data_IF_306123145993
#
_entry.id   IF_306123145993
#
_cell.length_a   1.000
_cell.length_b   1.000
_cell.length_c   1.000
_cell.angle_alpha   90.00
_cell.angle_beta   90.00
_cell.angle_gamma   90.00
#
_symmetry.space_group_name_H-M   'P 1'
#
loop_
_entity.id
_entity.type
_entity.pdbx_description
1 polymer ?
#
# COMPACT_ATOMS: atom_id res chain seq x y z
N UNK A 1 -4.17 -13.41 5.59
CA UNK A 1 -3.43 -13.40 4.58
C UNK A 1 -2.17 -12.28 4.53
N UNK A 2 -1.40 -12.29 4.30
CA UNK A 2 -0.04 -10.96 4.31
C UNK A 2 0.48 -10.45 3.04
N UNK A 3 -0.34 -9.56 2.26
CA UNK A 3 0.81 -9.23 0.86
C UNK A 3 1.96 -8.87 1.13
N UNK A 4 3.31 -9.05 0.43
CA UNK A 4 4.18 -7.96 0.30
C UNK A 4 3.93 -7.07 -0.77
N UNK A 5 4.34 -5.87 -0.93
CA UNK A 5 4.49 -5.10 -1.66
C UNK A 5 5.87 -4.25 -1.74
N UNK A 6 6.29 -4.50 -2.53
CA UNK A 6 8.04 -4.00 -2.93
C UNK A 6 7.97 -3.40 -4.24
N UNK A 7 7.49 -2.31 -4.62
CA UNK A 7 7.29 -2.40 -6.33
C UNK A 7 8.62 -1.08 -6.25
N UNK A 8 9.48 -0.71 -7.47
CA UNK A 8 10.25 0.81 -7.25
C UNK A 8 8.91 2.05 -7.81
N UNK A 9 8.24 1.64 -8.91
CA UNK A 9 7.14 2.38 -9.61
C UNK A 9 6.12 2.28 -8.66
N UNK A 10 5.84 3.20 -8.25
CA UNK A 10 4.42 3.71 -6.91
C UNK A 10 3.21 4.02 -8.06
N UNK A 11 3.50 4.04 -9.46
CA UNK A 11 2.00 4.97 -9.78
C UNK A 11 0.71 3.64 -9.94
N UNK A 12 -0.18 3.67 -9.55
CA UNK A 12 -1.39 2.90 -9.36
C UNK A 12 -1.05 2.31 -7.98
N UNK A 13 0.04 2.20 -6.92
CA UNK A 13 0.36 1.46 -6.14
C UNK A 13 -0.81 1.34 -5.30
N UNK A 14 -1.30 2.16 -4.80
CA UNK A 14 -2.73 2.90 -3.89
C UNK A 14 -4.15 2.02 -4.26
N UNK A 15 -3.95 1.88 -5.30
CA UNK A 15 -5.74 1.46 -6.13
C UNK A 15 -5.47 -0.03 -6.02
N UNK A 16 -4.39 -0.75 -6.37
CA UNK A 16 -3.96 -1.92 -5.87
C UNK A 16 -4.01 -2.61 -4.17
N UNK A 17 -2.84 -1.41 -4.06
CA UNK A 17 -3.26 -2.07 -1.83
C UNK A 17 -4.58 -1.95 -1.48
N UNK A 18 -5.24 -0.71 -1.86
CA UNK A 18 -6.60 -0.48 -1.70
C UNK A 18 -8.02 -2.08 -1.38
N UNK A 19 -7.98 -2.44 -3.29
CA UNK A 19 -8.21 -3.83 -3.24
C UNK A 19 -7.90 -4.96 -2.15
N UNK A 20 -6.49 -5.06 -2.20
CA UNK A 20 -6.34 -6.06 -1.51
C UNK A 20 -6.85 -5.93 0.07
N UNK A 21 -6.46 -4.76 0.35
CA UNK A 21 -7.12 -4.15 1.71
C UNK A 21 -8.99 -4.97 1.68
N UNK A 22 -9.36 -4.55 0.62
CA UNK A 22 -11.09 -4.40 1.21
C UNK A 22 -11.23 -6.03 1.01
N UNK A 23 -9.81 -7.03 0.51
CA UNK A 23 -10.50 -8.13 0.05
C UNK A 23 -9.65 -9.01 1.57
N UNK A 24 -9.51 -8.45 2.67
CA UNK A 24 -8.94 -8.29 4.03
C UNK A 24 -7.68 -9.17 4.32
N UNK A 25 -6.77 -8.38 3.34
CA UNK A 25 -5.39 -8.63 3.33
C UNK A 25 -4.71 -7.50 3.91
N UNK A 26 -4.09 -8.13 4.72
CA UNK A 26 -3.10 -7.23 5.85
C UNK A 26 -1.55 -6.75 4.72
N UNK A 27 -1.56 -5.20 4.32
CA UNK A 27 -0.52 -5.20 3.70
C UNK A 27 0.76 -4.52 4.37
N UNK A 28 1.81 -5.67 4.03
CA UNK A 28 3.24 -5.65 4.59
C UNK A 28 4.13 -4.31 3.49
N UNK A 29 4.10 -3.31 3.94
CA UNK A 29 4.99 -2.26 3.37
C UNK A 29 6.37 -2.04 3.71
N UNK A 30 7.58 -2.29 3.59
CA UNK A 30 9.04 -1.54 4.36
C UNK A 30 9.29 0.04 3.48
N UNK A 31 9.61 0.82 4.27
CA UNK A 31 10.52 1.87 3.17
C UNK A 31 9.59 2.78 2.81
N UNK A 32 9.70 3.77 1.80
CA UNK A 32 8.73 4.66 1.02
C UNK A 32 7.38 4.44 0.31
N UNK A 33 7.66 3.27 0.14
CA UNK A 33 5.92 2.54 0.03
C UNK A 33 4.95 2.56 0.63
N UNK A 34 5.43 2.10 2.26
CA UNK A 34 4.55 2.71 3.49
C UNK A 34 4.12 4.15 3.33
N UNK A 35 5.08 4.86 3.52
CA UNK A 35 4.41 6.47 4.16
C UNK A 35 3.52 6.69 2.92
N UNK A 36 4.19 6.31 1.66
CA UNK A 36 2.74 6.82 0.41
C UNK A 36 1.24 6.11 0.49
N UNK A 37 1.48 5.02 1.52
CA UNK A 37 -0.20 3.96 1.69
C UNK A 37 -0.79 4.93 3.41
N UNK A 38 0.04 4.50 4.36
CA UNK A 38 0.05 5.46 5.27
C UNK A 38 -0.55 6.94 5.77
N UNK A 39 -0.16 7.48 4.66
CA UNK A 39 -0.19 9.38 4.81
C UNK A 39 -1.33 9.44 4.69
N UNK A 40 -2.32 9.93 5.75
CA UNK A 40 -3.64 10.90 5.57
C UNK A 40 -3.27 12.02 4.73
N UNK A 41 -4.09 11.91 3.46
CA UNK A 41 -3.74 13.48 3.29
C UNK A 41 -3.75 14.91 4.08
N UNK A 42 -2.82 15.04 5.35
CA UNK A 42 -2.87 15.97 5.81
C UNK A 42 -2.90 17.23 4.56
N UNK A 43 -3.80 18.45 5.07
CA UNK A 43 -4.05 19.25 4.63
C UNK A 43 -3.08 20.33 4.58
#
# INVERSE_FOLDING_TARGET
MRALISVYDKTGIIETAKALAELGWDIVSSGGTATTLTKPMSM
#
